data_IF_608797966979
#
_entry.id   IF_608797966979
#
_cell.length_a   1.000
_cell.length_b   1.000
_cell.length_c   1.000
_cell.angle_alpha   90.00
_cell.angle_beta   90.00
_cell.angle_gamma   90.00
#
_symmetry.space_group_name_H-M   'P 1'
#
loop_
_entity.id
_entity.type
_entity.pdbx_description
1 polymer ?
#
# COMPACT_ATOMS: atom_id res chain seq x y z
N UNK A 1 -9.96 -12.58 8.28
CA UNK A 1 -9.63 -11.78 7.73
C UNK A 1 -9.30 -10.80 8.91
N UNK A 2 -8.76 -9.71 8.44
CA UNK A 2 -8.94 -8.33 9.23
C UNK A 2 -8.08 -7.23 8.86
N UNK A 3 -9.12 -6.21 8.94
CA UNK A 3 -8.83 -5.06 8.10
C UNK A 3 -8.97 -3.82 8.86
N UNK A 4 -8.46 -2.67 8.72
CA UNK A 4 -8.38 -1.19 9.23
C UNK A 4 -9.69 -0.22 9.17
N UNK A 5 -9.79 0.27 10.23
CA UNK A 5 -10.39 1.61 9.95
C UNK A 5 -9.53 3.28 9.34
N UNK A 6 -8.42 2.84 9.11
CA UNK A 6 -8.11 3.58 8.68
C UNK A 6 -7.63 3.52 7.10
N UNK A 7 -8.66 2.36 6.68
CA UNK A 7 -8.13 1.69 5.03
C UNK A 7 -9.51 2.64 4.02
N UNK A 8 -8.95 2.93 2.54
CA UNK A 8 -9.59 3.12 1.95
C UNK A 8 -10.94 1.97 1.53
N UNK A 9 -11.89 1.92 1.22
CA UNK A 9 -13.62 1.15 1.19
C UNK A 9 -12.64 -0.08 0.15
N UNK A 10 -11.91 0.29 -0.80
CA UNK A 10 -11.50 -0.49 -2.00
C UNK A 10 -10.42 -1.44 -1.34
N UNK A 11 -9.82 -1.27 -0.49
CA UNK A 11 -8.83 -2.69 0.73
C UNK A 11 -10.17 -2.72 1.85
N UNK A 12 -11.22 -2.37 1.89
CA UNK A 12 -11.78 -3.01 3.11
C UNK A 12 -13.68 -3.81 2.55
N UNK A 13 -14.03 -2.96 1.55
CA UNK A 13 -15.14 -3.91 0.98
C UNK A 13 -14.76 -5.49 0.28
N UNK A 14 -14.04 -5.35 -0.47
CA UNK A 14 -13.96 -6.70 -1.26
C UNK A 14 -13.57 -7.82 -0.33
N UNK A 15 -12.66 -7.48 0.58
CA UNK A 15 -11.80 -8.34 1.91
C UNK A 15 -13.43 -9.25 2.51
N UNK A 16 -14.78 -8.08 2.83
CA UNK A 16 -15.68 -8.59 3.65
C UNK A 16 -16.58 -9.32 2.63
N UNK A 17 -16.73 -9.16 1.50
CA UNK A 17 -17.02 -9.88 0.69
C UNK A 17 -16.98 -11.17 0.17
N UNK A 18 -15.39 -11.36 0.13
CA UNK A 18 -15.12 -12.64 -0.12
C UNK A 18 -14.91 -13.43 1.32
N UNK A 19 -14.99 -13.01 2.43
CA UNK A 19 -14.94 -13.83 4.05
C UNK A 19 -16.64 -13.82 3.57
N UNK A 20 -17.16 -13.43 3.96
CA UNK A 20 -18.71 -13.68 3.88
C UNK A 20 -19.28 -14.51 2.71
N UNK A 21 -18.64 -14.68 1.63
CA UNK A 21 -19.48 -15.83 0.80
C UNK A 21 -18.40 -17.35 1.08
N UNK A 22 -17.49 -17.25 2.17
CA UNK A 22 -17.09 -18.11 2.58
C UNK A 22 -17.54 -18.72 3.92
N UNK A 23 -18.15 -18.21 4.54
CA UNK A 23 -18.16 -17.78 6.10
C UNK A 23 -17.76 -17.52 6.63
N UNK A 24 -16.69 -16.52 7.00
CA UNK A 24 -15.06 -16.23 7.47
C UNK A 24 -15.44 -15.06 7.75
N UNK A 25 -14.97 -15.19 9.17
CA UNK A 25 -15.28 -13.54 9.85
C UNK A 25 -14.08 -12.30 9.72
N UNK A 26 -14.64 -11.15 9.56
CA UNK A 26 -13.87 -10.28 9.73
C UNK A 26 -13.86 -9.81 10.75
N UNK A 27 -12.63 -9.18 11.09
CA UNK A 27 -12.54 -8.45 12.33
C UNK A 27 -11.63 -6.93 12.03
N UNK A 28 -11.74 -6.23 12.97
CA UNK A 28 -11.19 -4.83 12.63
C UNK A 28 -10.38 -4.17 13.51
N UNK A 29 -8.66 -3.98 12.55
CA UNK A 29 -8.09 -3.19 13.81
C UNK A 29 -8.63 -1.58 13.88
N UNK A 30 -8.53 -0.85 15.18
CA UNK A 30 -9.26 -0.25 15.31
C UNK A 30 -8.29 1.11 15.42
N UNK A 31 -8.87 2.68 15.05
CA UNK A 31 -7.71 3.75 15.15
C UNK A 31 -7.78 4.16 16.59
N UNK A 32 -6.65 4.64 16.76
CA UNK A 32 -6.39 5.97 18.00
C UNK A 32 -7.53 7.26 17.63
N UNK A 33 -8.60 7.11 17.97
CA UNK A 33 -9.08 8.32 17.19
C UNK A 33 -8.02 9.84 17.37
N UNK A 34 -7.45 10.45 18.24
CA UNK A 34 -6.66 11.68 19.29
C UNK A 34 -5.71 11.58 17.99
N UNK A 35 -4.49 10.76 17.17
CA UNK A 35 -3.91 10.60 16.61
C UNK A 35 -3.93 10.10 15.24
N UNK A 36 -5.10 9.56 15.05
CA UNK A 36 -5.42 8.27 13.85
C UNK A 36 -4.18 7.29 13.23
N UNK A 37 -4.09 6.68 14.08
CA UNK A 37 -3.17 6.03 14.18
C UNK A 37 -3.53 4.42 14.49
N UNK A 38 -3.26 3.81 13.31
CA UNK A 38 -3.22 1.88 13.82
C UNK A 38 -2.17 1.46 14.63
N UNK A 39 -2.02 1.37 15.25
CA UNK A 39 -0.99 0.93 16.24
C UNK A 39 -0.84 -0.86 15.99
N UNK A 40 0.65 -1.17 16.56
CA UNK A 40 0.60 -3.01 15.81
C UNK A 40 -0.19 -3.37 17.22
N UNK A 41 -0.14 -3.00 18.34
CA UNK A 41 -1.05 -3.67 19.39
C UNK A 41 -2.40 -3.34 18.83
N UNK A 42 -2.73 -2.65 18.42
CA UNK A 42 -4.15 -2.82 17.15
C UNK A 42 -4.58 -3.80 16.59
N UNK A 43 -3.38 -3.77 15.68
CA UNK A 43 -3.81 -5.42 14.83
C UNK A 43 -3.45 -6.55 15.79
N UNK A 44 -2.84 -6.79 16.48
CA UNK A 44 -2.55 -7.96 17.24
C UNK A 44 -3.14 -8.44 18.13
N UNK A 45 -4.13 -7.16 19.16
CA UNK A 45 -5.35 -7.38 19.80
C UNK A 45 -6.77 -8.14 18.60
N UNK A 46 -6.46 -8.55 17.18
CA UNK A 46 -7.47 -8.56 16.41
C UNK A 46 -6.99 -10.01 16.29
N UNK A 47 -5.73 -10.34 16.03
CA UNK A 47 -5.10 -11.30 15.76
C UNK A 47 -5.84 -13.02 16.14
N UNK A 48 -5.41 -14.20 15.28
CA UNK A 48 -5.34 -15.54 16.53
C UNK A 48 -4.79 -16.01 15.04
N UNK A 49 -4.37 -17.51 15.62
CA UNK A 49 -3.85 -18.70 15.20
C UNK A 49 -4.68 -19.24 13.38
N UNK A 50 -6.37 -18.51 14.13
CA UNK A 50 -7.67 -18.59 12.41
C UNK A 50 -7.12 -17.50 11.82
N UNK A 51 -6.39 -16.46 12.04
CA UNK A 51 -6.44 -15.29 10.68
C UNK A 51 -5.47 -15.91 9.42
N UNK A 52 -6.07 -15.83 8.52
CA UNK A 52 -5.70 -16.54 7.33
C UNK A 52 -5.06 -14.98 6.34
N UNK A 53 -5.64 -14.19 6.62
CA UNK A 53 -4.98 -12.47 5.81
C UNK A 53 -5.38 -11.44 6.83
N UNK A 54 -4.52 -10.38 6.84
CA UNK A 54 -4.60 -9.06 6.95
C UNK A 54 -4.04 -7.98 6.17
N UNK A 55 -5.21 -6.96 5.77
CA UNK A 55 -5.18 -5.96 4.66
C UNK A 55 -4.95 -4.61 5.52
N UNK A 56 -3.98 -4.16 5.52
CA UNK A 56 -3.72 -2.64 5.66
C UNK A 56 -3.14 -1.41 4.95
N UNK A 57 -3.93 -0.25 5.06
CA UNK A 57 -3.36 0.84 3.87
C UNK A 57 -1.81 0.49 4.68
N UNK A 58 -0.88 1.25 3.19
CA UNK A 58 0.29 1.57 3.60
C UNK A 58 0.38 3.29 4.15
N UNK A 59 -0.73 3.65 3.74
CA UNK A 59 -0.83 5.33 4.46
C UNK A 59 -2.44 5.79 4.05
N UNK A 60 -3.16 6.40 4.95
CA UNK A 60 -4.09 6.51 5.04
C UNK A 60 -4.79 7.98 4.18
N UNK A 61 -5.54 7.36 3.32
CA UNK A 61 -5.80 8.77 2.17
C UNK A 61 -6.56 9.55 2.30
N UNK A 62 -7.21 9.71 3.36
CA UNK A 62 -7.84 10.47 3.93
C UNK A 62 -6.70 12.28 5.14
N UNK A 63 -5.88 11.62 5.61
CA UNK A 63 -5.06 12.11 6.83
C UNK A 63 -3.73 11.87 6.58
N UNK A 64 -3.56 10.76 5.63
CA UNK A 64 -2.01 10.81 5.61
C UNK A 64 -1.34 9.76 6.35
N UNK A 65 -1.86 9.27 7.41
CA UNK A 65 -1.46 8.42 8.71
C UNK A 65 -0.37 7.28 8.26
N UNK A 66 0.28 6.63 8.49
CA UNK A 66 1.78 5.81 8.03
C UNK A 66 1.43 5.03 8.67
N UNK A 67 1.06 3.92 9.13
CA UNK A 67 1.14 2.52 9.96
C UNK A 67 2.57 1.91 9.99
N UNK A 68 3.31 1.45 10.96
CA UNK A 68 4.65 0.53 10.87
C UNK A 68 4.43 -0.99 10.28
N UNK A 69 4.27 -0.75 8.97
CA UNK A 69 3.62 -1.85 7.88
C UNK A 69 5.24 -3.46 8.60
N UNK A 70 6.14 -2.63 8.70
CA UNK A 70 7.14 -4.08 9.28
C UNK A 70 6.60 -4.22 10.49
N UNK A 71 6.70 -3.68 11.44
CA UNK A 71 6.40 -4.83 12.37
C UNK A 71 4.37 -4.97 12.84
N UNK A 72 4.20 -4.40 11.98
CA UNK A 72 2.39 -5.24 11.73
C UNK A 72 2.73 -6.34 10.52
N UNK A 73 3.64 -6.50 9.67
CA UNK A 73 4.25 -7.76 9.19
C UNK A 73 4.47 -8.82 9.88
N UNK A 74 5.55 -8.57 10.58
CA UNK A 74 6.06 -9.34 11.37
C UNK A 74 4.91 -10.28 12.49
N UNK A 75 3.89 -9.39 13.30
CA UNK A 75 2.75 -9.80 14.00
C UNK A 75 2.09 -10.33 13.70
N UNK A 76 1.87 -10.08 11.77
CA UNK A 76 0.83 -10.91 10.84
C UNK A 76 1.31 -12.55 10.70
N UNK A 77 2.34 -12.26 10.48
CA UNK A 77 3.43 -13.55 10.10
C UNK A 77 3.40 -14.64 11.53
N UNK A 78 3.54 -14.19 12.59
CA UNK A 78 4.32 -14.95 13.81
C UNK A 78 3.03 -15.60 14.04
N UNK A 79 1.60 -15.49 13.53
CA UNK A 79 0.18 -16.33 13.75
C UNK A 79 0.15 -17.34 12.22
N UNK A 80 0.87 -17.00 10.98
CA UNK A 80 0.52 -18.14 9.94
C UNK A 80 -0.35 -16.90 8.98
N UNK A 81 -0.24 -15.67 9.39
CA UNK A 81 -1.46 -15.20 7.89
C UNK A 81 -1.10 -14.18 7.24
N UNK A 82 -1.32 -14.40 5.56
CA UNK A 82 -0.86 -13.47 4.76
C UNK A 82 -0.94 -12.33 4.90
N UNK A 83 0.32 -10.94 4.86
CA UNK A 83 -0.19 -9.40 4.67
C UNK A 83 -0.22 -9.17 3.65
N UNK A 84 -1.41 -7.92 2.79
CA UNK A 84 -1.73 -7.28 1.94
C UNK A 84 -1.19 -6.23 2.57
N UNK A 85 -0.56 -5.29 1.56
CA UNK A 85 -0.60 -3.97 2.41
C UNK A 85 -1.07 -3.07 0.55
N UNK A 86 -2.04 -2.23 1.14
CA UNK A 86 -2.79 -1.38 0.24
C UNK A 86 -1.39 0.06 0.26
N UNK A 87 -0.90 -0.38 -1.06
CA UNK A 87 0.22 1.36 -0.90
C UNK A 87 -0.13 2.38 -1.86
N UNK A 88 -1.31 2.44 -2.44
CA UNK A 88 -2.19 3.15 -3.53
C UNK A 88 -1.71 4.51 -3.38
N UNK A 89 -1.45 5.05 -1.63
CA UNK A 89 -1.03 6.16 -1.04
C UNK A 89 -0.22 6.77 -1.05
N UNK A 90 0.69 5.63 -0.37
CA UNK A 90 2.25 5.73 0.48
C UNK A 90 3.04 5.30 -1.24
N UNK A 91 2.75 4.85 -2.07
CA UNK A 91 3.74 4.99 -3.35
C UNK A 91 4.25 6.15 -4.28
N UNK A 92 3.08 7.30 -4.07
CA UNK A 92 3.32 8.41 -4.59
C UNK A 92 4.37 9.07 -3.94
N UNK A 93 4.51 8.98 -3.03
CA UNK A 93 4.94 9.61 -1.36
C UNK A 93 6.10 9.07 -0.44
N UNK A 94 7.06 8.14 -1.17
CA UNK A 94 7.79 7.34 -0.66
C UNK A 94 8.50 6.24 -1.40
N UNK A 95 9.65 5.86 -0.93
CA UNK A 95 10.53 4.85 -1.28
C UNK A 95 10.10 3.61 -1.08
N UNK A 96 9.48 2.32 -1.30
CA UNK A 96 9.07 1.49 -1.21
C UNK A 96 10.03 -0.05 -1.24
N UNK A 97 9.97 -0.64 -0.60
CA UNK A 97 10.79 -1.85 -0.69
C UNK A 97 9.81 -2.96 -0.04
N UNK A 98 9.56 -3.81 -0.65
CA UNK A 98 7.78 -4.34 -0.14
C UNK A 98 9.00 -5.79 0.41
N UNK A 99 10.00 -6.55 0.11
CA UNK A 99 10.50 -6.90 1.19
C UNK A 99 10.54 -7.09 1.85
N UNK A 100 11.11 -5.55 2.40
CA UNK A 100 11.62 -4.99 4.22
C UNK A 100 10.43 -4.26 4.87
N UNK A 101 8.96 -4.36 3.82
CA UNK A 101 8.01 -4.17 4.83
C UNK A 101 7.49 -5.12 4.97
N UNK A 102 8.17 -6.72 4.33
CA UNK A 102 6.86 -8.05 4.86
C UNK A 102 5.91 -8.17 4.18
N UNK A 103 5.48 -7.26 2.85
CA UNK A 103 4.23 -7.60 2.89
C UNK A 103 4.79 -8.97 1.73
N UNK A 104 3.18 -9.68 1.56
CA UNK A 104 3.20 -10.97 0.58
C UNK A 104 2.26 -10.21 -0.58
N UNK A 105 1.52 -9.51 -0.21
CA UNK A 105 1.10 -8.64 -1.48
C UNK A 105 1.34 -7.26 -1.35
N UNK A 106 1.84 -6.94 -2.49
CA UNK A 106 1.92 -5.52 -2.39
C UNK A 106 1.05 -4.34 -3.63
N UNK A 107 -0.47 -3.91 -3.29
CA UNK A 107 -1.16 -3.39 -4.12
C UNK A 107 -1.02 -1.80 -4.47
N UNK A 108 -0.61 -1.46 -5.56
CA UNK A 108 -0.73 0.25 -6.15
C UNK A 108 -1.26 0.60 -7.42
N UNK A 109 -1.72 1.86 -7.61
CA UNK A 109 -1.95 2.18 -9.04
C UNK A 109 -1.18 3.37 -9.10
N UNK A 110 -0.97 3.01 -10.57
CA UNK A 110 -0.10 3.75 -11.50
C UNK A 110 0.07 5.19 -11.55
N UNK A 111 -1.78 5.95 -11.83
CA UNK A 111 -2.59 6.73 -12.28
C UNK A 111 -2.31 7.72 -11.15
N UNK A 112 -2.08 7.41 -10.14
CA UNK A 112 -1.68 8.34 -8.18
C UNK A 112 0.10 8.25 -8.64
N UNK A 113 0.84 7.31 -9.45
CA UNK A 113 2.25 7.46 -9.52
C UNK A 113 3.08 8.20 -10.66
N UNK A 114 2.37 9.45 -11.24
CA UNK A 114 2.44 9.92 -12.42
C UNK A 114 1.97 9.22 -14.07
N UNK A 115 1.91 7.76 -13.86
CA UNK A 115 1.70 7.31 -15.04
C UNK A 115 -0.09 6.94 -15.35
N UNK A 116 -0.37 5.76 -15.93
CA UNK A 116 -1.83 5.67 -16.76
C UNK A 116 -2.54 5.02 -15.81
N UNK A 117 -4.01 4.82 -16.32
CA UNK A 117 -4.58 4.44 -15.33
C UNK A 117 -5.18 2.99 -15.58
N UNK A 118 -3.93 2.48 -14.92
CA UNK A 118 -3.74 0.86 -14.53
C UNK A 118 -3.60 0.48 -13.11
N UNK A 119 -3.78 -0.47 -12.49
CA UNK A 119 -3.10 -0.88 -11.03
C UNK A 119 -2.40 -2.24 -11.15
N UNK A 120 -1.54 -2.40 -10.23
CA UNK A 120 -0.68 -3.17 -9.86
C UNK A 120 -1.06 -4.52 -8.58
N UNK A 121 -0.35 -5.43 -8.28
CA UNK A 121 -0.02 -6.22 -7.38
C UNK A 121 1.13 -7.08 -7.06
N UNK A 122 2.12 -6.44 -6.96
CA UNK A 122 3.70 -7.21 -6.55
C UNK A 122 2.95 -8.63 -5.82
N UNK A 123 3.81 -9.55 -5.67
CA UNK A 123 3.64 -10.82 -4.86
C UNK A 123 4.83 -11.90 -5.54
N UNK A 124 5.66 -12.45 -4.41
CA UNK A 124 6.49 -13.47 -4.85
C UNK A 124 5.78 -14.97 -5.83
N UNK A 125 6.92 -14.88 -6.88
CA UNK A 125 6.33 -16.30 -7.64
C UNK A 125 5.90 -17.11 -6.89
N UNK A 126 7.09 -17.62 -5.69
CA UNK A 126 6.36 -18.34 -5.04
C UNK A 126 4.97 -18.67 -4.26
N UNK A 127 4.33 -18.07 -4.11
CA UNK A 127 3.04 -17.18 -3.28
C UNK A 127 2.19 -17.14 -4.05
N UNK A 128 2.58 -17.06 -5.77
CA UNK A 128 1.67 -17.11 -6.67
C UNK A 128 1.29 -18.84 -7.37
N UNK A 129 2.43 -19.49 -7.25
CA UNK A 129 2.18 -21.04 -7.48
C UNK A 129 1.45 -21.59 -6.43
N UNK A 130 1.17 -20.80 -5.49
CA UNK A 130 0.16 -21.70 -4.64
C UNK A 130 -0.96 -21.41 -4.15
N UNK A 131 -1.27 -20.01 -5.33
CA UNK A 131 -2.92 -19.54 -4.81
C UNK A 131 -3.43 -20.49 -6.57
N UNK A 132 -5.20 -21.03 -5.84
CA UNK A 132 -5.54 -21.54 -6.91
C UNK A 132 -6.84 -20.24 -7.35
N UNK A 133 -6.32 -20.03 -8.79
CA UNK A 133 -6.99 -18.79 -9.03
C UNK A 133 -8.12 -19.15 -10.45
N UNK A 134 -9.19 -18.92 -10.25
CA UNK A 134 -10.05 -18.66 -11.32
C UNK A 134 -9.25 -18.54 -12.66
N UNK A 135 -9.66 -19.16 -14.29
CA UNK A 135 -8.48 -19.06 -15.07
C UNK A 135 -9.77 -19.37 -16.23
N UNK A 136 -9.24 -18.88 -17.39
CA UNK A 136 -9.71 -19.66 -18.53
C UNK A 136 -9.23 -21.07 -18.58
N UNK A 137 -9.52 -22.01 -19.50
CA UNK A 137 -9.57 -23.37 -19.63
C UNK A 137 -7.51 -23.19 -20.66
N UNK A 138 -8.02 -22.46 -21.65
CA UNK A 138 -6.68 -22.50 -22.39
C UNK A 138 -5.62 -22.05 -21.66
N UNK A 139 -5.94 -21.24 -20.81
CA UNK A 139 -4.79 -20.12 -19.81
C UNK A 139 -3.38 -20.96 -19.38
N UNK A 140 -2.34 -20.26 -19.43
CA UNK A 140 -1.52 -21.35 -19.19
C UNK A 140 -1.09 -21.22 -17.76
N UNK A 141 -0.56 -22.27 -16.97
CA UNK A 141 -0.27 -22.87 -15.60
C UNK A 141 1.00 -22.18 -15.12
N UNK A 142 1.51 -21.25 -15.93
CA UNK A 142 2.67 -20.28 -15.42
C UNK A 142 2.45 -18.94 -14.94
N UNK A 143 3.26 -19.19 -13.59
CA UNK A 143 3.30 -17.37 -13.38
C UNK A 143 4.20 -16.62 -13.77
N UNK A 144 3.56 -15.06 -13.89
CA UNK A 144 2.26 -14.54 -13.56
C UNK A 144 1.24 -14.86 -14.33
N UNK A 145 1.48 -15.14 -15.58
CA UNK A 145 0.60 -15.41 -16.97
C UNK A 145 -0.65 -15.85 -16.38
N UNK A 146 -0.75 -17.26 -15.55
CA UNK A 146 -2.03 -17.64 -15.05
C UNK A 146 -2.83 -16.48 -14.20
N UNK A 147 -2.77 -15.40 -13.92
CA UNK A 147 -3.57 -14.61 -13.68
C UNK A 147 -3.65 -13.64 -14.22
N UNK A 148 -3.25 -13.83 -15.83
CA UNK A 148 -4.07 -12.69 -16.81
C UNK A 148 -5.10 -13.41 -17.74
N UNK A 149 -6.06 -12.83 -17.61
CA UNK A 149 -7.46 -12.69 -18.48
C UNK A 149 -7.40 -12.84 -20.10
N UNK A 150 -6.52 -12.32 -20.43
CA UNK A 150 -6.59 -12.29 -22.00
C UNK A 150 -5.21 -11.22 -22.32
N UNK A 151 -5.49 -10.82 -23.82
CA UNK A 151 -4.23 -9.93 -23.99
C UNK A 151 -4.52 -8.63 -22.92
N UNK A 152 -3.18 -8.11 -22.76
CA UNK A 152 -2.48 -7.53 -21.97
C UNK A 152 -3.11 -6.04 -22.97
N UNK A 153 -3.30 -5.00 -22.05
CA UNK A 153 -3.18 -3.69 -22.84
C UNK A 153 -1.73 -2.97 -22.70
N UNK A 154 -0.76 -3.47 -23.89
CA UNK A 154 0.90 -3.19 -23.88
C UNK A 154 1.18 -1.84 -23.76
N UNK A 155 0.27 -0.78 -24.44
CA UNK A 155 0.56 0.37 -24.74
C UNK A 155 0.35 1.19 -22.95
N UNK A 156 -0.39 0.61 -22.41
CA UNK A 156 -0.45 1.19 -20.64
C UNK A 156 0.84 0.69 -20.44
N UNK A 157 0.78 -0.52 -20.14
CA UNK A 157 2.45 -1.29 -19.84
C UNK A 157 3.78 -0.35 -19.97
N UNK A 158 3.55 -0.06 -21.11
CA UNK A 158 4.74 0.94 -21.95
C UNK A 158 4.60 1.94 -21.10
N UNK A 159 3.74 2.59 -20.73
CA UNK A 159 3.34 4.07 -20.58
C UNK A 159 3.55 3.61 -18.50
N UNK A 160 3.43 3.04 -18.12
CA UNK A 160 3.58 2.44 -16.77
C UNK A 160 5.50 2.30 -16.56
N UNK A 161 5.79 1.43 -17.16
CA UNK A 161 7.26 1.80 -17.95
C UNK A 161 8.10 3.33 -17.46
N UNK A 162 7.33 4.26 -18.64
CA UNK A 162 7.99 5.18 -18.47
C UNK A 162 8.17 6.02 -17.71
N UNK A 163 6.78 6.41 -16.70
CA UNK A 163 6.40 6.62 -15.71
C UNK A 163 7.41 6.50 -14.47
N UNK A 164 7.97 5.00 -14.13
CA UNK A 164 9.08 4.45 -13.15
C UNK A 164 10.11 5.16 -14.06
N UNK A 165 10.86 5.40 -15.12
CA UNK A 165 11.83 5.76 -16.00
C UNK A 165 11.99 7.31 -15.57
N UNK A 166 10.61 8.01 -15.21
CA UNK A 166 10.60 9.16 -15.12
C UNK A 166 10.71 9.87 -13.73
N UNK A 167 10.76 9.19 -12.98
CA UNK A 167 10.74 9.01 -11.48
C UNK A 167 11.95 9.02 -11.44
N UNK A 168 12.80 7.76 -12.19
CA UNK A 168 14.24 7.59 -11.31
C UNK A 168 14.91 8.56 -12.30
N UNK A 169 14.54 9.85 -12.92
CA UNK A 169 15.26 10.57 -13.16
C UNK A 169 15.03 12.12 -12.78
N UNK A 170 13.62 12.24 -11.65
CA UNK A 170 13.79 13.61 -11.18
C UNK A 170 15.13 14.01 -10.32
N UNK A 171 15.86 13.49 -9.38
CA UNK A 171 16.79 13.84 -8.65
C UNK A 171 18.27 13.66 -9.65
N UNK A 172 18.41 14.91 -10.10
CA UNK A 172 19.74 14.88 -10.65
C UNK A 172 20.90 14.14 -9.89
N UNK A 173 21.39 13.57 -10.46
CA UNK A 173 22.84 12.47 -10.10
C UNK A 173 22.28 11.53 -9.14
N UNK A 174 21.61 11.12 -9.13
CA UNK A 174 20.96 10.37 -8.57
C UNK A 174 21.18 8.71 -8.30
N UNK A 175 22.46 8.27 -8.54
CA UNK A 175 22.70 7.02 -8.58
C UNK A 175 23.25 6.51 -9.71
N UNK A 176 23.59 4.89 -9.62
CA UNK A 176 24.59 4.37 -10.88
C UNK A 176 23.42 3.37 -11.52
N UNK A 177 22.32 2.52 -10.51
CA UNK A 177 21.78 2.00 -10.85
C UNK A 177 20.19 2.30 -11.03
N UNK A 178 19.16 2.14 -11.45
CA UNK A 178 17.42 2.37 -11.81
C UNK A 178 17.26 2.79 -10.43
N UNK A 179 17.16 1.48 -9.25
CA UNK A 179 16.91 1.20 -8.27
C UNK A 179 17.42 2.32 -7.35
N UNK A 180 18.80 2.37 -7.45
CA UNK A 180 19.21 3.91 -6.23
C UNK A 180 18.70 5.35 -7.04
N UNK A 181 18.27 5.06 -8.17
CA UNK A 181 17.90 6.50 -8.64
C UNK A 181 16.41 6.47 -8.58
N UNK A 182 15.50 5.79 -8.23
CA UNK A 182 14.23 5.94 -7.91
C UNK A 182 14.14 6.11 -6.77
N UNK A 183 14.92 5.60 -5.28
CA UNK A 183 15.23 6.00 -3.95
C UNK A 183 15.53 6.68 -3.37
N UNK A 184 16.69 7.59 -4.55
CA UNK A 184 17.24 8.66 -4.06
C UNK A 184 15.96 9.87 -4.77
N UNK A 185 15.15 10.09 -5.73
CA UNK A 185 14.35 10.51 -6.37
C UNK A 185 13.08 10.85 -5.12
N UNK A 186 12.41 9.85 -4.95
CA UNK A 186 11.57 9.51 -3.78
C UNK A 186 12.46 10.00 -2.64
N UNK A 187 13.06 10.18 -2.01
CA UNK A 187 13.50 10.54 -1.07
C UNK A 187 13.82 11.97 -0.99
N UNK A 188 14.36 12.55 -2.02
CA UNK A 188 13.87 13.80 -2.31
C UNK A 188 12.90 14.69 -2.48
N UNK A 189 11.96 13.97 -3.13
CA UNK A 189 10.69 14.13 -3.08
C UNK A 189 9.88 14.07 -1.97
N UNK A 190 10.03 13.10 -1.06
CA UNK A 190 9.49 13.01 0.30
C UNK A 190 9.73 13.89 1.38
N UNK A 191 10.96 14.64 1.28
CA UNK A 191 11.98 15.73 1.64
C UNK A 191 10.88 17.00 1.39
N UNK A 192 10.74 17.15 -0.02
CA UNK A 192 10.24 18.62 -0.45
C UNK A 192 8.71 19.00 -0.11
N UNK A 193 8.01 17.39 -0.04
CA UNK A 193 6.49 17.89 0.42
C UNK A 193 6.53 17.75 2.01
N UNK A 194 7.58 17.37 2.64
CA UNK A 194 7.38 17.34 3.98
C UNK A 194 7.52 19.22 4.58
N UNK A 195 8.66 19.63 3.70
CA UNK A 195 8.25 21.02 3.70
C UNK A 195 7.29 21.92 3.79
N UNK A 196 6.46 21.38 2.53
CA UNK A 196 5.49 22.09 2.10
C UNK A 196 4.80 21.53 2.73
N UNK A 197 4.50 21.00 3.75
CA UNK A 197 3.95 20.45 4.47
C UNK A 197 3.35 20.93 5.90
N UNK A 198 4.33 21.17 6.44
CA UNK A 198 4.84 22.16 7.51
C UNK A 198 4.55 23.38 7.29
N UNK A 199 4.88 24.52 6.03
CA UNK A 199 4.62 25.30 5.92
C UNK A 199 3.18 25.56 5.55
N UNK A 200 2.25 24.90 5.05
CA UNK A 200 0.70 24.67 4.75
C UNK A 200 0.47 24.31 6.49
N UNK A 201 0.49 23.74 7.38
CA UNK A 201 0.04 23.59 8.31
C UNK A 201 0.17 24.81 9.21
N UNK A 202 1.63 25.55 9.52
CA UNK A 202 1.72 26.59 9.98
C UNK A 202 1.23 27.84 9.53
N UNK A 203 0.14 28.05 8.11
CA UNK A 203 -0.70 29.04 7.72
C UNK A 203 -1.62 28.79 8.25
N UNK A 204 -2.19 27.06 8.09
CA UNK A 204 -3.78 26.98 8.31
C UNK A 204 -4.08 27.17 9.98
N UNK A 205 -3.14 26.76 10.93
CA UNK A 205 -3.18 26.74 12.76
C UNK A 205 -3.53 28.27 12.81
N UNK A 206 -3.26 29.00 12.37
CA UNK A 206 -3.53 30.24 12.90
C UNK A 206 -4.70 30.97 12.43
N UNK A 207 -5.78 30.04 11.44
CA UNK A 207 -6.91 30.75 10.93
C UNK A 207 -7.98 30.46 11.98
N UNK A 208 -8.63 31.02 12.47
CA UNK A 208 -9.93 31.14 13.54
C UNK A 208 -11.11 30.39 12.85
N UNK A 209 -11.54 29.07 13.36
CA UNK A 209 -12.27 28.49 13.70
C UNK A 209 -12.10 27.24 12.76
N UNK A 210 -10.73 26.62 12.41
CA UNK A 210 -10.29 25.94 12.22
C UNK A 210 -9.82 24.55 12.83
N UNK A 211 -10.14 23.42 13.04
CA UNK A 211 -9.70 22.15 13.52
C UNK A 211 -8.91 21.17 12.84
N UNK A 212 -7.41 20.70 12.76
CA UNK A 212 -6.56 20.08 12.18
C UNK A 212 -6.87 18.65 12.58
N UNK A 213 -7.15 17.91 12.02
CA UNK A 213 -6.96 15.94 12.41
C UNK A 213 -6.22 15.76 11.54
N UNK A 214 -5.61 14.42 12.19
CA UNK A 214 -4.55 13.32 11.52
C UNK A 214 -3.27 13.97 12.44
N UNK A 215 -2.83 13.42 13.50
CA UNK A 215 -2.16 14.06 14.08
C UNK A 215 -1.23 12.84 14.16
N UNK A 216 -0.88 12.10 13.62
CA UNK A 216 0.59 11.14 13.48
C UNK A 216 1.30 11.45 13.29
N UNK A 217 2.43 10.40 13.76
CA UNK A 217 3.92 11.51 14.24
C UNK A 217 4.75 11.10 12.79
N UNK A 218 3.57 9.53 11.69
CA UNK A 218 4.54 9.22 10.66
C UNK A 218 3.02 9.60 9.26
N UNK A 219 3.31 10.18 8.72
CA UNK A 219 2.27 10.71 7.48
C UNK A 219 2.92 10.76 6.00
N UNK A 220 2.33 10.90 5.23
CA UNK A 220 1.78 11.57 3.93
C UNK A 220 1.77 12.92 3.84
N UNK A 221 2.18 13.97 3.25
CA UNK A 221 0.97 15.33 3.07
C UNK A 221 -0.01 14.85 2.01
N UNK A 222 -1.03 14.56 2.78
CA UNK A 222 -1.97 14.77 2.23
C UNK A 222 -3.27 16.04 2.71
#
# INVERSE_FOLDING_TARGET
VVVSRLDHDSNVRPWIQAAEAVGATVRWAEIDVKTSEVSVGAVEAVLSSKTKLVAITGAGNTIGTRPDLKAIGEAVHKVGALFFVDGVHLTPHAAISVKEIGADFFGFSFYKLMGPHCATIAASPELLKTLDNDKLLPSTTNVPERFEFGTLPYEIMAGATAAVDFIAEMAPGAGKTRREKIVNSMNALEEYEEELLVYMENQIKVLPGVTMYGHAKHRTPT
#
